data_IF_925128019300
#
_entry.id   IF_925128019300
#
_cell.length_a   1.000
_cell.length_b   1.000
_cell.length_c   1.000
_cell.angle_alpha   90.00
_cell.angle_beta   90.00
_cell.angle_gamma   90.00
#
_symmetry.space_group_name_H-M   'P 1'
#
loop_
_entity.id
_entity.type
_entity.pdbx_description
1 polymer ?
#
# COMPACT_ATOMS: atom_id res chain seq x y z
N UNK A 1 70.06 17.29 19.43
CA UNK A 1 70.03 16.76 20.12
C UNK A 1 68.84 17.21 21.22
N UNK A 2 67.30 16.47 21.21
CA UNK A 2 67.26 15.52 21.05
C UNK A 2 65.80 15.38 20.50
N UNK A 3 65.55 14.03 20.23
CA UNK A 3 64.09 13.46 19.03
C UNK A 3 63.04 13.21 20.38
N UNK A 4 62.44 13.84 20.60
CA UNK A 4 60.83 12.84 21.19
C UNK A 4 59.89 12.85 19.68
N UNK A 5 60.20 11.40 18.81
CA UNK A 5 58.93 11.14 18.64
C UNK A 5 57.66 10.66 19.73
N UNK A 6 56.24 10.63 19.24
CA UNK A 6 55.60 9.42 19.22
C UNK A 6 53.79 9.63 19.16
N UNK A 7 53.56 8.77 18.43
CA UNK A 7 51.89 8.81 17.91
C UNK A 7 51.24 9.02 16.94
N UNK A 8 51.66 9.51 15.56
CA UNK A 8 50.30 8.87 14.62
C UNK A 8 49.29 9.10 15.15
N UNK A 9 48.15 10.05 15.61
CA UNK A 9 46.83 10.18 15.08
C UNK A 9 46.50 10.15 13.77
N UNK A 10 46.09 9.15 13.39
CA UNK A 10 45.37 8.94 12.15
C UNK A 10 44.06 9.45 12.06
N UNK A 11 43.58 10.69 11.80
CA UNK A 11 41.95 10.84 11.38
C UNK A 11 41.55 10.95 10.12
N UNK A 12 41.77 9.68 9.79
CA UNK A 12 40.89 9.33 8.47
C UNK A 12 39.23 9.97 8.66
N UNK A 13 39.05 11.48 8.38
CA UNK A 13 37.85 12.14 8.74
C UNK A 13 37.78 11.05 6.60
N UNK A 14 36.96 9.73 6.97
CA UNK A 14 35.83 9.27 5.87
C UNK A 14 34.51 10.01 6.37
N UNK A 15 34.03 11.04 5.79
CA UNK A 15 32.92 11.63 5.52
C UNK A 15 32.12 10.74 4.93
N UNK A 16 31.35 9.94 5.28
CA UNK A 16 30.35 9.20 4.76
C UNK A 16 29.09 10.06 5.24
N UNK A 17 28.93 11.25 4.55
CA UNK A 17 27.55 11.82 4.20
C UNK A 17 26.57 10.70 3.45
N UNK A 18 26.48 9.82 4.36
CA UNK A 18 24.63 9.15 4.34
C UNK A 18 23.79 10.41 4.69
N UNK A 19 23.38 11.05 3.93
CA UNK A 19 22.58 11.37 4.32
C UNK A 19 20.93 10.50 4.26
N UNK A 20 20.12 10.35 4.59
CA UNK A 20 19.16 9.87 5.28
C UNK A 20 18.10 9.87 4.05
N UNK A 21 18.02 8.95 2.90
CA UNK A 21 17.02 9.11 2.35
C UNK A 21 15.44 8.90 2.86
N UNK A 22 15.08 10.43 3.77
CA UNK A 22 14.25 10.00 3.45
C UNK A 22 13.09 10.12 2.15
N UNK A 23 12.94 9.11 2.09
CA UNK A 23 11.88 8.63 0.90
C UNK A 23 10.56 9.15 1.28
N UNK A 24 10.04 10.17 0.82
CA UNK A 24 8.83 10.14 0.72
C UNK A 24 7.70 8.71 0.28
N UNK A 25 7.55 7.98 0.74
CA UNK A 25 6.81 7.04 0.84
C UNK A 25 5.58 7.75 1.03
N UNK A 26 4.29 7.69 0.14
CA UNK A 26 3.08 8.37 0.11
C UNK A 26 2.61 7.89 1.87
N UNK A 27 1.84 8.78 2.53
CA UNK A 27 1.18 8.58 3.46
C UNK A 27 0.33 7.36 4.19
N UNK A 28 -0.16 6.64 3.20
CA UNK A 28 -0.84 5.69 3.04
C UNK A 28 -0.42 4.53 1.82
N UNK A 29 0.82 4.08 1.74
CA UNK A 29 1.56 3.19 1.20
C UNK A 29 1.41 1.60 1.56
N UNK A 30 1.48 1.95 2.58
CA UNK A 30 1.20 0.44 3.74
C UNK A 30 -0.43 0.15 3.54
N UNK A 31 -1.05 0.72 3.59
CA UNK A 31 -2.22 0.68 3.62
C UNK A 31 -3.15 0.30 2.26
N UNK A 32 -2.36 0.89 1.20
CA UNK A 32 -2.63 0.65 -0.26
C UNK A 32 -1.96 -0.88 -0.34
N UNK A 33 -0.88 -1.30 0.22
CA UNK A 33 0.02 -2.52 -0.32
C UNK A 33 -0.45 -3.74 0.45
N UNK A 34 -1.36 -3.42 1.96
CA UNK A 34 -2.57 -4.34 2.57
C UNK A 34 -3.75 -4.57 2.25
N UNK A 35 -4.02 -3.48 1.52
CA UNK A 35 -5.51 -3.42 0.89
C UNK A 35 -5.41 -4.48 -0.57
N UNK A 36 -4.16 -4.26 -1.10
CA UNK A 36 -4.02 -4.59 -2.52
C UNK A 36 -3.71 -6.85 -2.08
N UNK A 37 -2.70 -7.12 -0.94
CA UNK A 37 -2.76 -7.89 -0.86
C UNK A 37 -3.84 -8.71 -0.44
N UNK A 38 -5.16 -8.27 0.60
CA UNK A 38 -6.39 -8.92 0.95
C UNK A 38 -7.17 -9.14 -0.78
N UNK A 39 -7.20 -8.03 -1.47
CA UNK A 39 -7.64 -8.20 -2.71
C UNK A 39 -7.16 -9.45 -3.20
N UNK A 40 -6.04 -9.51 -3.65
CA UNK A 40 -5.35 -10.60 -4.12
C UNK A 40 -5.65 -11.82 -3.29
N UNK A 41 -5.59 -12.36 -2.13
CA UNK A 41 -6.25 -13.34 -1.55
C UNK A 41 -7.86 -13.79 -1.87
N UNK A 42 -8.68 -12.53 -1.97
CA UNK A 42 -10.15 -13.20 -3.03
C UNK A 42 -10.30 -13.46 -4.03
N UNK A 43 -8.99 -13.63 -5.28
CA UNK A 43 -8.85 -13.84 -6.29
C UNK A 43 -9.22 -15.33 -6.49
N UNK A 44 -9.39 -15.86 -7.63
CA UNK A 44 -9.44 -17.24 -7.90
C UNK A 44 -7.76 -17.61 -8.68
N UNK A 45 -7.42 -16.85 -9.25
CA UNK A 45 -5.77 -16.96 -9.22
C UNK A 45 -5.29 -15.63 -8.59
N UNK A 46 -4.35 -15.70 -7.29
CA UNK A 46 -3.86 -14.90 -6.58
C UNK A 46 -2.59 -14.22 -7.07
N UNK A 47 -1.82 -15.16 -7.61
CA UNK A 47 -0.95 -15.15 -8.34
C UNK A 47 -1.07 -13.85 -9.90
N UNK A 48 -1.91 -13.79 -10.14
CA UNK A 48 -2.02 -13.36 -11.56
C UNK A 48 -2.82 -11.93 -11.48
N UNK A 49 -2.59 -11.78 -10.17
CA UNK A 49 -3.01 -10.05 -10.06
C UNK A 49 -2.35 -8.84 -10.55
N UNK A 50 -3.24 -8.38 -11.51
CA UNK A 50 -2.97 -7.14 -11.97
C UNK A 50 -3.69 -6.03 -11.35
N UNK A 51 -3.21 -4.95 -10.38
CA UNK A 51 -3.25 -3.97 -9.63
C UNK A 51 -3.19 -3.06 -10.81
N UNK A 52 -4.68 -1.74 -11.33
CA UNK A 52 -3.67 0.01 -12.21
C UNK A 52 -4.74 1.13 -11.32
N UNK A 53 -4.54 2.06 -11.65
CA UNK A 53 -4.97 2.92 -11.10
C UNK A 53 -5.31 2.99 -9.24
N UNK A 54 -4.90 2.90 -8.42
CA UNK A 54 -4.99 2.63 -7.21
C UNK A 54 -4.91 3.34 -6.41
N UNK A 55 -5.77 3.94 -5.62
CA UNK A 55 -5.53 4.97 -4.32
C UNK A 55 -5.98 4.40 -3.09
N UNK A 56 -5.85 5.65 -1.72
CA UNK A 56 -6.24 5.51 -0.66
C UNK A 56 -7.39 6.65 -0.44
N UNK A 57 -8.46 6.41 0.12
CA UNK A 57 -9.76 6.92 -0.10
C UNK A 57 -9.79 7.53 1.33
N UNK A 58 -9.49 8.29 2.33
CA UNK A 58 -9.35 8.50 3.49
C UNK A 58 -10.68 8.50 4.39
N UNK A 59 -11.22 8.02 5.22
CA UNK A 59 -12.10 8.57 6.00
C UNK A 59 -12.49 10.03 6.75
N UNK A 60 -12.92 10.54 6.67
CA UNK A 60 -13.04 12.09 7.23
C UNK A 60 -13.38 11.77 9.61
N UNK A 61 -12.47 10.82 9.85
CA UNK A 61 -12.10 10.46 10.94
C UNK A 61 -11.17 11.04 11.35
N UNK A 62 -11.35 11.92 12.81
CA UNK A 62 -10.31 12.65 13.59
C UNK A 62 -9.79 11.91 14.42
N UNK A 63 -10.53 10.67 14.66
CA UNK A 63 -9.81 9.73 15.87
C UNK A 63 -8.78 8.78 15.53
N UNK A 64 -9.00 7.70 16.44
CA UNK A 64 -8.28 6.31 16.13
C UNK A 64 -9.25 5.29 15.26
N UNK A 65 -9.28 4.62 14.04
CA UNK A 65 -7.05 4.28 13.92
C UNK A 65 -6.52 5.32 13.12
N UNK A 66 -5.27 4.93 13.59
CA UNK A 66 -4.40 6.52 13.35
C UNK A 66 -4.57 6.25 11.60
N UNK A 67 -4.96 5.55 11.00
CA UNK A 67 -5.38 5.05 9.48
C UNK A 67 -6.34 4.46 8.89
N UNK A 68 -7.53 5.40 8.59
CA UNK A 68 -8.94 4.49 8.19
C UNK A 68 -9.11 5.02 6.98
N UNK A 69 -9.77 4.20 6.19
CA UNK A 69 -10.34 4.56 4.85
C UNK A 69 -10.70 3.27 4.07
N UNK A 70 -10.18 3.85 2.57
CA UNK A 70 -11.23 2.57 1.49
C UNK A 70 -9.30 2.78 0.35
N UNK A 71 -9.05 1.60 0.01
CA UNK A 71 -8.55 1.36 -0.58
C UNK A 71 -9.08 1.03 -1.92
N UNK A 72 -8.71 1.80 -2.84
CA UNK A 72 -9.49 1.68 -4.48
C UNK A 72 -8.62 2.09 -5.50
N UNK A 73 -9.19 0.67 -6.82
CA UNK A 73 -8.61 1.22 -7.53
C UNK A 73 -9.25 -0.16 -8.76
N UNK A 74 -8.26 -0.78 -10.04
CA UNK A 74 -9.18 -1.75 -10.91
C UNK A 74 -8.34 -3.34 -10.57
N UNK A 75 -8.48 -4.16 -10.75
CA UNK A 75 -7.50 -5.41 -10.70
C UNK A 75 -8.11 -6.04 -11.93
N UNK A 76 -7.55 -6.49 -12.81
CA UNK A 76 -7.59 -7.88 -13.37
C UNK A 76 -7.20 -8.99 -12.84
N UNK A 77 -7.55 -10.20 -12.97
CA UNK A 77 -7.09 -11.68 -12.70
C UNK A 77 -7.45 -12.89 -13.56
N UNK A 78 -6.62 -13.87 -13.06
CA UNK A 78 -7.51 -15.41 -13.93
C UNK A 78 -8.11 -16.07 -13.57
N UNK A 79 -9.11 -16.41 -14.18
CA UNK A 79 -10.35 -17.20 -13.57
C UNK A 79 -9.52 -19.01 -13.73
N UNK A 80 -10.69 -19.94 -13.02
CA UNK A 80 -10.05 -21.35 -13.07
C UNK A 80 -9.51 -21.77 -14.10
N UNK A 81 -10.12 -21.31 -15.49
CA UNK A 81 -9.56 -21.62 -16.72
C UNK A 81 -8.43 -21.27 -16.99
N UNK A 82 -7.60 -20.36 -16.24
CA UNK A 82 -6.13 -19.69 -16.44
C UNK A 82 -6.03 -18.50 -17.50
N UNK A 83 -7.66 -18.14 -17.50
CA UNK A 83 -7.63 -16.69 -18.37
C UNK A 83 -8.30 -15.54 -18.30
N UNK A 84 -7.57 -14.44 -18.34
CA UNK A 84 -8.20 -13.70 -18.14
C UNK A 84 -9.22 -12.60 -18.04
N UNK A 85 -10.21 -12.30 -16.91
CA UNK A 85 -11.54 -12.32 -17.31
C UNK A 85 -11.89 -10.94 -17.66
N UNK A 86 -11.12 -9.80 -17.35
CA UNK A 86 -10.83 -8.42 -17.54
C UNK A 86 -11.06 -7.45 -16.18
N UNK A 87 -10.77 -6.01 -16.73
CA UNK A 87 -10.22 -5.25 -15.34
C UNK A 87 -11.97 -5.09 -14.58
N UNK A 88 -11.75 -5.38 -13.35
CA UNK A 88 -12.82 -4.71 -12.72
C UNK A 88 -12.66 -3.65 -11.77
N UNK A 89 -13.17 -3.07 -11.28
CA UNK A 89 -12.86 -1.77 -9.73
C UNK A 89 -13.17 -2.67 -8.88
N UNK A 90 -12.02 -2.13 -8.13
CA UNK A 90 -12.35 -3.00 -6.49
C UNK A 90 -12.28 -2.07 -5.62
N UNK A 91 -12.69 -2.07 -4.09
CA UNK A 91 -12.49 -1.27 -3.33
C UNK A 91 -12.49 -2.34 -1.87
N UNK A 92 -11.47 -1.68 -0.83
CA UNK A 92 -11.78 -2.75 0.37
C UNK A 92 -11.50 -1.60 1.91
N UNK A 93 -12.07 -1.61 2.71
CA UNK A 93 -12.04 -0.66 3.99
C UNK A 93 -10.94 -1.22 4.41
N UNK A 94 -9.95 -0.41 4.82
CA UNK A 94 -8.81 -1.05 5.85
C UNK A 94 -8.49 0.28 6.87
N UNK A 95 -8.02 -0.38 7.73
CA UNK A 95 -7.66 0.41 8.78
C UNK A 95 -6.74 -0.10 9.78
N UNK A 96 -5.98 0.79 10.30
CA UNK A 96 -4.64 0.33 11.15
C UNK A 96 -4.67 1.07 12.79
N UNK A 97 -4.95 0.03 13.50
CA UNK A 97 -5.19 -0.30 15.28
C UNK A 97 -3.72 -0.52 15.85
N UNK A 98 -3.16 0.29 16.48
CA UNK A 98 -1.08 0.80 17.03
C UNK A 98 -0.97 0.24 15.31
N UNK A 99 -0.25 -1.10 15.64
CA UNK A 99 0.45 -1.72 14.53
C UNK A 99 0.14 -2.84 13.75
N UNK A 100 -1.08 -3.32 14.19
CA UNK A 100 -1.95 -4.06 12.98
C UNK A 100 -3.31 -3.69 12.04
N UNK A 101 -2.58 -4.06 10.75
CA UNK A 101 -3.90 -3.89 9.71
C UNK A 101 -5.19 -4.54 10.28
N UNK A 102 -6.72 -3.90 9.80
CA UNK A 102 -7.46 -5.38 9.80
C UNK A 102 -8.51 -4.45 8.52
N UNK A 103 -8.94 -5.68 7.53
CA UNK A 103 -10.07 -4.91 6.64
C UNK A 103 -11.07 -5.67 7.29
N UNK A 104 -11.92 -4.72 5.97
CA UNK A 104 -13.51 -5.34 5.75
C UNK A 104 -13.75 -6.01 4.44
N UNK A 105 -14.73 -6.59 4.27
CA UNK A 105 -15.05 -7.65 3.03
C UNK A 105 -14.26 -6.64 1.78
N UNK A 106 -13.64 -7.81 0.92
CA UNK A 106 -13.22 -7.03 -0.28
C UNK A 106 -14.33 -7.23 -1.40
N UNK A 107 -14.89 -6.04 -1.94
CA UNK A 107 -15.78 -5.29 -3.50
C UNK A 107 -14.70 -5.67 -4.52
N UNK A 108 -14.98 -6.75 -5.08
CA UNK A 108 -14.88 -6.67 -6.61
C UNK A 108 -16.12 -6.33 -7.49
N UNK A 109 -16.08 -5.67 -8.06
CA UNK A 109 -17.11 -5.39 -8.95
C UNK A 109 -17.14 -5.44 -10.27
N UNK A 110 -18.40 -6.69 -10.20
CA UNK A 110 -19.02 -6.93 -11.68
C UNK A 110 -19.78 -5.87 -12.32
N UNK A 111 -19.88 -5.91 -13.70
CA UNK A 111 -20.37 -4.94 -14.44
C UNK A 111 -21.85 -4.72 -14.77
N UNK A 112 -22.40 -5.59 -13.41
CA UNK A 112 -24.14 -5.60 -14.15
C UNK A 112 -24.13 -5.59 -12.67
N UNK A 113 -23.24 -5.42 -11.05
CA UNK A 113 -23.24 -4.60 -9.87
C UNK A 113 -23.40 -3.82 -10.12
N UNK A 114 -24.60 -2.78 -10.05
CA UNK A 114 -25.08 -1.49 -9.75
C UNK A 114 -24.58 -0.76 -8.46
N UNK A 115 -25.10 -2.11 -7.80
CA UNK A 115 -25.32 -1.90 -6.19
C UNK A 115 -24.09 -1.54 -5.65
N UNK A 116 -22.80 -2.24 -6.30
CA UNK A 116 -21.56 -2.57 -5.74
C UNK A 116 -21.32 -0.72 -6.67
N UNK A 117 -21.33 -0.76 -7.44
CA UNK A 117 -21.29 0.21 -8.37
C UNK A 117 -21.01 1.76 -7.66
N UNK A 118 -22.15 2.24 -7.05
CA UNK A 118 -22.39 3.15 -6.48
C UNK A 118 -21.78 3.13 -5.46
N UNK A 119 -21.22 2.14 -4.27
CA UNK A 119 -20.79 1.94 -3.17
C UNK A 119 -19.20 2.69 -3.37
N UNK A 120 -19.06 2.19 -4.51
CA UNK A 120 -17.68 2.14 -4.88
C UNK A 120 -17.54 3.88 -5.27
N UNK A 121 -18.47 4.70 -5.73
CA UNK A 121 -18.90 5.92 -6.26
C UNK A 121 -18.42 6.89 -4.80
N UNK A 122 -19.47 6.14 -3.94
CA UNK A 122 -19.45 6.67 -2.53
C UNK A 122 -18.14 6.68 -1.61
N UNK A 123 -17.62 5.85 -1.52
CA UNK A 123 -16.55 5.08 -0.80
C UNK A 123 -14.81 5.63 -1.21
N UNK A 124 -15.19 5.82 -2.37
CA UNK A 124 -13.21 5.85 -3.29
C UNK A 124 -13.85 7.05 -4.37
N UNK A 125 -13.62 8.16 -3.21
CA UNK A 125 -13.26 9.71 -3.66
C UNK A 125 -12.19 9.78 -3.77
N UNK A 126 -11.38 10.80 -5.06
CA UNK A 126 -9.52 11.10 -5.20
C UNK A 126 -9.89 13.08 -4.68
#
# INVERSE_FOLDING_TARGET
>A
MLIKGMIVKKLLLVGIACLPLTGCFGEYSEAINYGESQIKQSLKDPDSAKFNDVWFSPDANNGKPKISGYVCGRVNAKNAFGGYVGEAPFFIYVGQLDSDFFSGAPGIIQSDDEKSMKRFEQFCKR
#
